data_IF_017183149169
#
_entry.id   IF_017183149169
#
_cell.length_a   1.000
_cell.length_b   1.000
_cell.length_c   1.000
_cell.angle_alpha   90.00
_cell.angle_beta   90.00
_cell.angle_gamma   90.00
#
_symmetry.space_group_name_H-M   'P 1'
#
loop_
_entity.id
_entity.type
_entity.pdbx_description
1 polymer ?
#
# COMPACT_ATOMS: atom_id res chain seq x y z
N UNK A 1 25.74 9.47 -7.16
CA UNK A 1 25.07 8.64 -6.56
C UNK A 1 23.52 9.21 -5.89
N UNK A 2 22.68 10.11 -6.76
CA UNK A 2 21.73 9.92 -5.73
C UNK A 2 20.88 8.50 -5.74
N UNK A 3 20.70 8.22 -4.22
CA UNK A 3 20.03 6.87 -4.01
C UNK A 3 18.82 6.73 -4.07
N UNK A 4 18.52 5.88 -5.34
CA UNK A 4 16.97 5.34 -5.34
C UNK A 4 16.64 5.39 -3.76
N UNK A 5 15.44 5.74 -3.57
CA UNK A 5 14.66 5.55 -2.63
C UNK A 5 13.21 4.49 -2.58
N UNK A 6 13.36 3.52 -1.36
CA UNK A 6 12.52 2.65 -1.59
C UNK A 6 11.20 3.35 -0.93
N UNK A 7 9.92 2.73 -1.55
CA UNK A 7 8.63 3.02 -0.50
C UNK A 7 8.21 2.07 0.14
N UNK A 8 8.10 1.96 1.91
CA UNK A 8 8.04 0.54 2.61
C UNK A 8 6.39 0.83 2.97
N UNK A 9 5.46 0.59 1.84
CA UNK A 9 4.21 0.43 1.86
C UNK A 9 4.07 -1.23 3.07
N UNK A 10 4.28 -1.23 3.76
CA UNK A 10 4.26 -2.54 4.99
C UNK A 10 3.36 -2.53 5.40
N UNK A 11 2.79 -3.58 5.13
CA UNK A 11 1.90 -4.51 5.53
C UNK A 11 2.12 -6.12 5.33
N UNK A 12 3.66 -6.54 6.17
CA UNK A 12 3.17 -7.98 6.72
C UNK A 12 2.62 -7.97 8.24
N UNK A 13 1.64 -8.39 8.13
CA UNK A 13 1.15 -8.66 9.73
C UNK A 13 1.24 -9.92 9.79
N UNK A 14 2.12 -9.82 10.96
CA UNK A 14 2.40 -11.69 11.36
C UNK A 14 1.40 -12.66 11.87
N UNK A 15 1.36 -13.18 10.93
CA UNK A 15 0.79 -14.81 11.15
C UNK A 15 1.41 -15.39 12.22
N UNK A 16 1.46 -15.05 13.16
CA UNK A 16 1.75 -16.24 14.65
C UNK A 16 1.77 -15.08 15.82
N UNK A 17 0.97 -15.87 17.21
CA UNK A 17 0.15 -15.19 17.94
C UNK A 17 1.19 -15.34 18.80
N UNK A 18 0.29 -14.42 20.27
CA UNK A 18 0.23 -14.58 21.75
C UNK A 18 1.20 -13.56 22.26
N UNK A 19 0.85 -13.01 23.20
CA UNK A 19 1.43 -12.26 24.22
C UNK A 19 2.55 -10.93 24.76
N UNK A 20 2.07 -10.57 25.25
CA UNK A 20 2.65 -9.10 25.74
C UNK A 20 3.20 -8.54 26.29
N UNK A 21 3.74 -7.39 26.71
CA UNK A 21 3.92 -5.81 27.45
C UNK A 21 4.96 -5.27 27.72
N UNK A 22 4.48 -4.09 27.87
CA UNK A 22 4.95 -2.19 28.14
C UNK A 22 6.50 -2.62 28.35
N UNK A 23 6.72 -1.13 28.34
CA UNK A 23 8.11 -0.29 28.86
C UNK A 23 9.53 -0.46 28.27
N UNK A 24 9.94 0.92 27.81
CA UNK A 24 9.94 2.07 28.06
C UNK A 24 10.19 3.31 27.01
N UNK A 25 10.08 4.99 27.14
CA UNK A 25 10.65 5.76 26.66
C UNK A 25 12.31 6.34 26.68
N UNK A 26 13.20 6.93 26.05
CA UNK A 26 14.35 8.26 26.22
C UNK A 26 13.83 9.07 25.08
N UNK A 27 14.05 10.30 25.15
CA UNK A 27 13.73 11.38 24.32
C UNK A 27 15.16 12.23 24.59
N UNK A 28 15.36 12.71 23.42
CA UNK A 28 16.62 13.90 23.29
C UNK A 28 16.74 14.30 21.59
N UNK A 29 16.83 15.23 21.08
CA UNK A 29 16.83 16.85 21.47
C UNK A 29 17.24 17.26 20.08
N UNK A 30 16.82 18.85 20.35
CA UNK A 30 17.03 19.44 18.58
C UNK A 30 17.78 20.10 18.30
N UNK A 31 18.81 20.41 17.43
CA UNK A 31 19.53 21.06 16.96
C UNK A 31 19.23 21.77 15.26
N UNK A 32 19.21 23.25 15.19
CA UNK A 32 18.65 23.88 13.97
C UNK A 32 20.16 23.76 13.31
N UNK A 33 20.13 23.82 11.82
CA UNK A 33 21.40 24.27 10.99
C UNK A 33 21.28 24.75 10.01
N UNK A 34 21.73 25.99 9.73
CA UNK A 34 21.23 27.04 9.30
C UNK A 34 21.58 26.76 7.11
N UNK A 35 20.71 27.28 6.56
CA UNK A 35 20.70 27.01 5.04
C UNK A 35 22.04 27.86 4.38
N UNK A 36 22.66 28.22 5.13
CA UNK A 36 24.14 29.05 4.54
C UNK A 36 25.21 28.30 4.29
N UNK A 37 25.15 26.61 4.79
CA UNK A 37 26.26 25.75 4.55
C UNK A 37 25.65 24.72 3.83
N UNK A 38 24.41 24.67 2.87
CA UNK A 38 24.21 23.88 1.85
C UNK A 38 24.28 24.72 0.70
N UNK A 39 24.67 25.85 0.74
CA UNK A 39 24.30 26.75 -0.93
C UNK A 39 26.22 26.67 -0.98
N UNK A 40 26.95 26.68 0.15
CA UNK A 40 28.48 26.22 0.00
C UNK A 40 28.87 24.85 -0.77
N UNK A 41 28.50 23.96 -0.54
CA UNK A 41 28.94 22.62 -0.88
C UNK A 41 28.26 21.93 -2.15
N UNK A 42 27.11 22.64 -2.82
CA UNK A 42 26.62 22.73 -3.85
C UNK A 42 27.72 23.83 -5.14
N UNK A 43 28.12 24.64 -4.81
CA UNK A 43 29.45 25.39 -5.79
C UNK A 43 30.31 24.89 -6.12
N UNK A 44 31.10 24.03 -4.31
CA UNK A 44 32.37 22.96 -5.06
C UNK A 44 31.95 21.63 -5.76
N UNK A 45 31.18 21.33 -6.11
CA UNK A 45 30.62 20.35 -6.98
C UNK A 45 30.55 20.07 -7.91
N UNK A 46 30.78 21.43 -8.88
CA UNK A 46 30.35 21.86 -10.06
C UNK A 46 31.28 21.71 -11.07
N UNK A 47 32.78 21.16 -10.62
CA UNK A 47 33.64 21.08 -11.13
C UNK A 47 34.49 19.62 -11.15
N UNK A 48 34.45 19.27 -12.14
CA UNK A 48 34.97 17.73 -12.21
C UNK A 48 33.89 16.61 -12.14
N UNK A 49 33.02 16.79 -13.23
CA UNK A 49 32.16 14.84 -13.69
C UNK A 49 32.65 14.55 -15.00
N UNK A 50 32.95 13.78 -15.56
CA UNK A 50 32.83 13.25 -17.02
C UNK A 50 31.62 12.48 -16.59
N UNK A 51 30.68 12.94 -17.52
CA UNK A 51 28.99 12.56 -17.36
C UNK A 51 29.50 10.61 -17.91
N UNK A 52 29.23 9.62 -16.93
CA UNK A 52 29.26 8.28 -17.13
C UNK A 52 28.53 8.03 -18.04
N UNK A 53 28.85 7.08 -19.28
CA UNK A 53 27.94 6.60 -20.26
C UNK A 53 26.42 5.12 -19.63
N UNK A 54 25.49 5.77 -20.11
CA UNK A 54 24.77 4.02 -19.38
C UNK A 54 24.76 3.29 -19.09
N UNK A 55 25.73 2.84 -20.16
CA UNK A 55 26.55 1.31 -20.33
C UNK A 55 26.93 0.71 -19.13
N UNK A 56 27.90 1.86 -17.75
CA UNK A 56 28.28 1.59 -16.84
C UNK A 56 27.28 1.77 -15.53
N UNK A 57 26.05 1.41 -15.31
CA UNK A 57 25.47 1.63 -14.55
C UNK A 57 25.13 0.18 -14.06
N UNK A 58 25.53 -0.56 -13.17
CA UNK A 58 25.25 -1.62 -12.20
C UNK A 58 24.01 -1.65 -12.19
N UNK A 59 22.92 -2.57 -12.00
CA UNK A 59 21.72 -2.72 -11.78
C UNK A 59 21.11 -3.29 -10.60
N UNK A 60 21.05 -2.78 -9.21
CA UNK A 60 20.98 -3.15 -8.01
C UNK A 60 19.37 -3.97 -8.08
N UNK A 61 19.14 -5.41 -8.06
CA UNK A 61 17.89 -5.99 -7.92
C UNK A 61 17.75 -7.01 -6.63
N UNK A 62 16.68 -6.67 -5.87
CA UNK A 62 16.45 -8.15 -4.76
C UNK A 62 15.03 -9.33 -6.07
N UNK A 63 16.42 -10.27 -5.89
CA UNK A 63 15.71 -11.36 -6.57
C UNK A 63 15.31 -12.67 -5.31
N UNK A 64 14.21 -13.77 -5.50
CA UNK A 64 13.89 -14.39 -4.91
C UNK A 64 14.79 -15.77 -4.96
N UNK A 65 14.97 -16.56 -3.85
CA UNK A 65 16.10 -17.27 -3.54
C UNK A 65 14.76 -18.69 -3.63
N UNK A 66 13.79 -18.53 -2.99
CA UNK A 66 12.80 -19.77 -3.00
C UNK A 66 11.83 -18.96 -2.64
N UNK A 67 10.59 -19.70 -2.70
CA UNK A 67 9.01 -18.92 -2.25
C UNK A 67 9.16 -18.19 -1.13
N UNK A 68 9.26 -16.92 -1.16
CA UNK A 68 8.87 -16.04 0.04
C UNK A 68 7.92 -16.20 1.17
N UNK A 69 8.36 -16.18 2.19
CA UNK A 69 8.13 -16.41 3.71
C UNK A 69 8.71 -15.56 4.60
N UNK A 70 10.09 -15.27 4.63
CA UNK A 70 10.99 -14.50 5.50
C UNK A 70 12.08 -14.22 4.62
N UNK A 71 12.44 -12.66 5.34
CA UNK A 71 13.19 -11.73 4.54
C UNK A 71 14.42 -12.82 3.96
N UNK A 72 15.10 -13.60 4.40
CA UNK A 72 16.18 -14.24 4.47
C UNK A 72 15.73 -15.46 2.95
N UNK A 73 14.68 -15.16 2.47
CA UNK A 73 14.14 -16.02 1.28
C UNK A 73 14.50 -14.87 -0.16
N UNK A 74 15.14 -13.56 0.46
CA UNK A 74 15.32 -12.70 -0.76
C UNK A 74 16.79 -12.68 -0.61
N UNK A 75 17.59 -12.36 -1.89
CA UNK A 75 18.97 -11.86 -1.67
C UNK A 75 18.93 -10.22 -2.50
N UNK A 76 19.91 -9.61 -2.60
CA UNK A 76 20.20 -8.21 -3.14
C UNK A 76 21.49 -8.81 -3.99
N UNK A 77 21.24 -8.61 -5.39
CA UNK A 77 22.09 -8.78 -6.57
C UNK A 77 21.99 -7.69 -7.43
N UNK A 78 23.72 -7.62 -7.92
CA UNK A 78 24.47 -6.69 -8.72
C UNK A 78 24.14 -7.48 -10.34
N UNK A 79 23.55 -6.59 -10.96
CA UNK A 79 23.44 -6.99 -12.45
C UNK A 79 23.79 -5.87 -13.10
N UNK A 80 24.52 -6.22 -14.67
CA UNK A 80 24.87 -5.30 -15.73
C UNK A 80 23.16 -4.72 -15.63
N UNK A 81 23.44 -3.41 -16.77
CA UNK A 81 22.60 -2.72 -17.35
C UNK A 81 21.71 -3.52 -18.17
N UNK A 82 19.99 -3.55 -17.62
CA UNK A 82 19.58 -3.88 -19.49
C UNK A 82 19.92 -3.65 -20.19
N UNK A 83 19.78 -3.86 -21.52
CA UNK A 83 19.97 -3.22 -22.73
C UNK A 83 18.55 -2.79 -23.29
N UNK A 84 18.34 -1.63 -24.31
CA UNK A 84 17.10 -1.64 -25.03
C UNK A 84 17.01 -1.81 -26.74
N UNK A 85 15.90 -2.38 -26.56
CA UNK A 85 15.50 -2.88 -27.97
C UNK A 85 14.56 -1.69 -28.61
N UNK A 86 14.20 -2.00 -29.69
CA UNK A 86 13.09 -1.00 -30.61
C UNK A 86 11.72 -1.11 -29.44
N UNK A 87 10.93 0.39 -29.82
CA UNK A 87 9.85 -0.22 -28.52
C UNK A 87 9.99 -0.03 -27.41
N UNK A 88 11.10 0.49 -26.79
CA UNK A 88 10.98 0.08 -25.60
C UNK A 88 12.24 1.13 -24.61
N UNK A 89 11.60 1.38 -23.63
CA UNK A 89 12.41 2.48 -22.71
C UNK A 89 13.10 2.07 -21.38
N UNK A 90 14.14 2.56 -21.03
CA UNK A 90 14.89 2.52 -19.90
C UNK A 90 14.18 3.39 -18.36
N UNK A 91 14.04 2.94 -17.51
CA UNK A 91 13.52 3.67 -16.42
C UNK A 91 14.35 3.91 -15.14
N UNK A 92 14.66 4.76 -14.61
CA UNK A 92 15.40 4.43 -13.34
C UNK A 92 14.62 4.71 -12.02
N UNK A 93 14.51 3.71 -11.18
CA UNK A 93 13.42 4.07 -9.99
C UNK A 93 13.80 4.88 -8.90
N UNK A 94 12.97 5.92 -9.08
CA UNK A 94 12.67 6.84 -8.26
C UNK A 94 11.82 6.83 -6.83
N UNK A 95 10.90 5.86 -6.95
CA UNK A 95 10.09 4.66 -5.62
C UNK A 95 9.91 3.90 -5.69
N UNK A 96 9.73 2.66 -5.05
CA UNK A 96 9.00 1.35 -5.42
C UNK A 96 7.79 0.92 -4.21
N UNK A 97 6.69 0.79 -4.67
CA UNK A 97 5.97 0.05 -3.72
C UNK A 97 6.17 -1.70 -3.22
N UNK A 98 6.37 -2.09 -1.72
CA UNK A 98 6.21 -3.12 -1.76
C UNK A 98 4.88 -3.49 -1.17
N UNK A 99 4.13 -3.79 -2.14
CA UNK A 99 2.87 -4.51 -2.01
C UNK A 99 2.03 -5.50 -1.67
N UNK A 100 1.40 -6.06 -0.46
CA UNK A 100 1.39 -7.30 0.04
C UNK A 100 0.54 -8.21 -1.30
N UNK A 101 -0.17 -7.25 -2.43
CA UNK A 101 -0.93 -7.67 -3.79
C UNK A 101 -0.26 -8.07 -4.37
N UNK A 102 1.07 -7.34 -4.94
CA UNK A 102 2.03 -7.82 -5.92
C UNK A 102 2.88 -9.32 -5.30
N UNK A 103 3.24 -9.63 -4.00
CA UNK A 103 3.83 -10.50 -4.07
C UNK A 103 2.92 -11.39 -3.90
N UNK A 104 1.41 -11.65 -3.50
CA UNK A 104 0.53 -12.63 -3.40
C UNK A 104 0.15 -13.29 -4.56
N UNK A 105 -0.06 -12.12 -5.94
CA UNK A 105 -1.16 -12.15 -7.15
C UNK A 105 -0.48 -13.34 -7.99
N UNK A 106 0.97 -13.17 -7.92
CA UNK A 106 1.74 -13.67 -8.85
C UNK A 106 2.31 -15.33 -8.12
N UNK A 107 1.66 -15.56 -7.06
CA UNK A 107 1.55 -17.20 -6.20
C UNK A 107 0.80 -18.02 -6.40
N UNK A 108 -0.29 -17.04 -7.13
CA UNK A 108 -1.50 -17.88 -7.68
C UNK A 108 -1.80 -17.99 -9.33
N UNK A 109 -0.51 -17.59 -9.94
CA UNK A 109 -0.01 -17.95 -11.51
C UNK A 109 0.49 -19.40 -11.43
N UNK A 110 -0.12 -19.82 -12.76
CA UNK A 110 0.40 -21.69 -12.17
C UNK A 110 1.57 -22.02 -12.32
N UNK A 111 2.64 -20.99 -12.46
CA UNK A 111 4.07 -21.57 -12.43
C UNK A 111 4.69 -19.81 -11.11
N UNK A 112 4.18 -20.45 -9.96
CA UNK A 112 4.45 -19.42 -9.09
C UNK A 112 5.98 -18.88 -8.86
N UNK A 113 6.16 -18.01 -8.57
CA UNK A 113 7.60 -17.55 -8.17
C UNK A 113 8.70 -18.02 -8.20
N UNK A 114 10.07 -18.26 -8.97
CA UNK A 114 10.80 -18.97 -8.99
C UNK A 114 12.38 -18.09 -8.57
N UNK A 115 13.26 -19.30 -7.69
CA UNK A 115 14.49 -19.21 -7.77
C UNK A 115 15.26 -18.16 -8.82
N UNK A 116 15.50 -16.83 -8.43
CA UNK A 116 16.27 -16.20 -9.50
C UNK A 116 15.20 -14.97 -10.00
N UNK A 117 14.26 -15.16 -9.78
CA UNK A 117 12.78 -14.12 -10.37
C UNK A 117 12.73 -13.03 -9.58
N UNK A 118 13.08 -11.32 -10.13
CA UNK A 118 12.64 -10.59 -9.01
C UNK A 118 11.44 -10.14 -8.32
N UNK A 119 11.54 -10.07 -7.46
CA UNK A 119 10.62 -9.76 -6.37
C UNK A 119 9.69 -8.44 -7.19
N UNK A 120 8.16 -8.59 -7.70
CA UNK A 120 7.38 -8.23 -8.50
C UNK A 120 6.88 -6.37 -7.43
N UNK A 121 7.10 -5.13 -7.94
CA UNK A 121 6.73 -4.45 -7.54
C UNK A 121 6.34 -2.86 -8.38
N UNK A 122 5.31 -2.31 -8.46
CA UNK A 122 4.87 -1.26 -8.49
C UNK A 122 6.12 -0.09 -8.34
N UNK A 123 6.18 0.92 -9.08
CA UNK A 123 7.28 1.94 -8.96
C UNK A 123 6.91 3.19 -9.66
N UNK A 124 7.56 3.67 -9.17
CA UNK A 124 7.59 5.32 -10.12
C UNK A 124 8.94 5.72 -10.44
N UNK A 125 9.13 5.68 -11.55
CA UNK A 125 10.96 5.96 -12.28
C UNK A 125 10.58 7.08 -13.21
N UNK A 126 11.71 7.81 -13.51
CA UNK A 126 12.34 8.56 -14.30
C UNK A 126 13.11 7.88 -15.64
N UNK A 127 11.89 8.00 -16.76
CA UNK A 127 12.92 7.29 -18.48
C UNK A 127 14.15 7.93 -18.38
N UNK A 128 15.45 7.15 -18.63
CA UNK A 128 16.46 7.41 -18.62
C UNK A 128 17.30 7.35 -19.64
N UNK A 129 16.69 6.50 -20.67
CA UNK A 129 17.11 6.02 -22.06
C UNK A 129 15.61 5.60 -22.54
N UNK A 130 15.34 6.16 -24.17
CA UNK A 130 14.09 5.61 -24.55
C UNK A 130 14.37 5.42 -26.39
N UNK A 131 13.60 4.09 -26.83
CA UNK A 131 13.28 4.43 -28.30
C UNK A 131 11.81 3.94 -28.05
N UNK A 132 10.89 4.66 -27.45
CA UNK A 132 9.55 3.90 -27.43
C UNK A 132 8.90 5.83 -28.12
N UNK A 133 7.96 5.51 -28.61
CA UNK A 133 7.39 6.46 -28.96
C UNK A 133 6.60 7.54 -27.87
N UNK A 134 5.69 7.26 -27.13
CA UNK A 134 5.25 7.73 -25.55
C UNK A 134 6.50 8.53 -25.19
N UNK A 135 6.82 7.62 -24.18
CA UNK A 135 8.03 7.84 -23.12
C UNK A 135 9.24 8.70 -23.57
N UNK A 136 9.29 9.99 -23.23
CA UNK A 136 10.64 10.26 -23.81
C UNK A 136 11.06 10.31 -22.70
N UNK A 137 12.72 10.38 -22.71
CA UNK A 137 13.96 10.63 -21.51
C UNK A 137 13.71 12.05 -21.13
N UNK A 138 13.86 11.74 -19.52
CA UNK A 138 13.13 12.63 -18.31
C UNK A 138 11.16 12.61 -17.92
N UNK A 139 10.89 12.01 -18.78
CA UNK A 139 9.68 11.46 -18.54
C UNK A 139 9.42 11.06 -16.72
N UNK A 140 8.63 11.22 -15.90
CA UNK A 140 7.99 10.80 -14.90
C UNK A 140 6.50 9.34 -15.12
N UNK A 141 7.51 7.96 -14.68
CA UNK A 141 6.59 7.09 -14.91
C UNK A 141 6.02 6.30 -13.93
N UNK A 142 4.85 5.70 -14.05
CA UNK A 142 4.35 4.63 -13.28
C UNK A 142 4.24 3.55 -14.09
N UNK A 143 4.90 1.90 -13.45
CA UNK A 143 5.34 1.13 -14.54
C UNK A 143 5.30 -0.36 -13.06
N UNK A 144 5.12 -1.50 -13.88
CA UNK A 144 5.49 -3.05 -12.67
C UNK A 144 7.02 -2.83 -12.94
N UNK A 145 8.12 -1.99 -12.28
CA UNK A 145 9.39 -1.98 -11.87
C UNK A 145 9.79 -3.29 -11.82
N UNK A 146 9.23 -4.34 -10.70
CA UNK A 146 10.02 -5.31 -9.93
C UNK A 146 11.29 -4.13 -8.90
N UNK A 147 11.25 -4.89 -7.45
CA UNK A 147 12.48 -4.15 -6.82
C UNK A 147 13.86 -4.17 -7.53
N UNK A 148 14.25 -3.54 -8.14
CA UNK A 148 15.38 -3.31 -8.83
C UNK A 148 15.85 -1.50 -9.10
N UNK A 149 16.83 -1.30 -9.31
CA UNK A 149 17.18 0.47 -9.93
C UNK A 149 17.11 0.59 -10.86
N UNK A 150 16.90 -0.24 -12.19
CA UNK A 150 16.69 -0.07 -13.57
C UNK A 150 15.73 -0.77 -14.27
N UNK A 151 14.48 -0.49 -14.81
CA UNK A 151 13.59 -1.29 -15.65
C UNK A 151 13.61 -0.78 -17.22
N UNK A 152 13.69 -2.13 -17.74
CA UNK A 152 13.22 -1.78 -19.06
C UNK A 152 11.74 -2.59 -19.57
N UNK A 153 11.00 -1.14 -19.66
CA UNK A 153 9.56 -1.68 -20.43
C UNK A 153 9.28 -1.37 -21.64
N UNK A 154 8.35 -2.20 -22.21
CA UNK A 154 8.19 -1.89 -23.42
C UNK A 154 6.96 -0.63 -23.54
N UNK A 155 6.65 -0.35 -22.68
CA UNK A 155 5.34 0.81 -22.39
C UNK A 155 3.98 -0.15 -22.08
N UNK A 156 3.94 -1.47 -21.97
CA UNK A 156 2.55 -1.89 -21.87
C UNK A 156 2.58 -1.87 -19.82
N UNK A 157 1.42 -1.67 -19.69
CA UNK A 157 1.02 -1.62 -18.18
C UNK A 157 1.97 0.02 -17.50
N UNK A 158 2.60 0.22 -18.54
CA UNK A 158 3.28 1.94 -17.98
C UNK A 158 2.15 2.87 -17.97
N UNK A 159 2.26 3.84 -17.60
CA UNK A 159 2.04 5.30 -17.55
C UNK A 159 2.91 6.43 -16.97
N UNK A 160 2.79 7.45 -17.82
CA UNK A 160 2.64 9.36 -17.18
C UNK A 160 2.51 8.93 -15.81
N UNK A 161 3.62 9.47 -14.85
CA UNK A 161 2.82 10.30 -14.15
C UNK A 161 2.00 11.50 -14.38
N UNK A 162 1.30 11.25 -13.19
CA UNK A 162 0.20 12.73 -13.64
C UNK A 162 0.43 13.86 -12.39
N UNK A 163 0.74 15.13 -13.02
CA UNK A 163 1.26 15.71 -12.65
C UNK A 163 0.44 16.15 -10.82
N UNK A 164 -0.83 15.73 -10.88
CA UNK A 164 -1.45 16.26 -9.54
C UNK A 164 -1.04 14.86 -8.43
N UNK A 165 -0.69 13.69 -8.84
CA UNK A 165 0.10 12.91 -7.95
C UNK A 165 1.28 13.76 -7.35
N UNK A 166 1.08 14.27 -6.41
CA UNK A 166 2.32 14.88 -5.92
C UNK A 166 2.19 14.90 -4.29
N UNK A 167 3.22 14.09 -3.67
CA UNK A 167 4.38 13.83 -3.89
C UNK A 167 4.42 12.66 -4.61
N UNK A 168 5.45 12.38 -5.33
CA UNK A 168 5.35 11.15 -6.90
C UNK A 168 5.25 9.92 -5.82
N UNK A 169 5.15 9.78 -4.94
CA UNK A 169 5.32 8.41 -3.83
C UNK A 169 3.81 7.80 -4.11
N UNK A 170 2.95 9.44 -3.63
CA UNK A 170 1.57 9.17 -3.62
C UNK A 170 0.66 8.26 -4.97
N UNK A 171 1.47 8.43 -6.04
CA UNK A 171 1.18 7.26 -7.07
C UNK A 171 1.09 5.86 -6.63
N UNK A 172 1.87 5.73 -5.98
CA UNK A 172 1.88 4.52 -5.11
C UNK A 172 0.66 3.66 -3.94
N UNK A 173 0.35 4.90 -3.47
CA UNK A 173 -0.43 4.58 -2.47
C UNK A 173 -1.60 5.31 -2.32
N UNK A 174 -2.66 6.61 -1.81
CA UNK A 174 -3.74 6.99 -1.77
C UNK A 174 -4.18 7.49 -3.46
N UNK A 175 -3.17 7.64 -4.26
CA UNK A 175 -3.53 8.34 -5.41
C UNK A 175 -3.19 7.49 -6.50
N UNK A 176 -2.87 6.18 -5.96
CA UNK A 176 -2.50 4.77 -6.71
C UNK A 176 -3.85 3.88 -6.69
N UNK A 177 -3.05 2.61 -7.21
CA UNK A 177 -3.65 0.99 -7.19
C UNK A 177 -4.83 1.04 -5.37
N UNK A 178 -4.33 1.22 -4.49
CA UNK A 178 -4.79 1.85 -3.30
C UNK A 178 -5.84 2.27 -3.17
N UNK A 179 -5.96 3.77 -3.59
CA UNK A 179 -6.39 4.40 -3.45
C UNK A 179 -7.60 4.20 -3.93
N UNK A 180 -7.15 3.64 -5.95
CA UNK A 180 -8.42 3.66 -6.67
C UNK A 180 -9.72 2.33 -6.21
N UNK A 181 -8.83 1.09 -5.85
CA UNK A 181 -9.62 0.45 -4.60
C UNK A 181 -10.35 0.36 -3.69
N UNK A 182 -10.11 1.27 -2.97
CA UNK A 182 -11.08 1.83 -1.73
C UNK A 182 -12.32 3.03 -2.76
N UNK A 183 -11.67 3.80 -3.77
CA UNK A 183 -13.03 4.23 -4.63
C UNK A 183 -14.04 3.74 -4.80
N UNK A 184 -13.88 2.79 -5.95
CA UNK A 184 -14.41 1.96 -6.69
C UNK A 184 -15.82 0.97 -5.70
N UNK A 185 -14.66 0.45 -4.71
CA UNK A 185 -14.81 -0.36 -3.77
C UNK A 185 -16.24 0.00 -3.09
N UNK A 186 -16.06 1.36 -2.02
CA UNK A 186 -17.26 2.51 -1.70
C UNK A 186 -18.21 2.65 -2.88
N UNK A 187 -18.06 3.45 -3.86
CA UNK A 187 -18.67 4.45 -4.48
C UNK A 187 -19.38 3.28 -5.45
N UNK A 188 -19.02 2.76 -5.96
CA UNK A 188 -19.68 1.63 -7.03
C UNK A 188 -20.37 0.40 -6.92
N UNK A 189 -19.35 -0.21 -6.47
CA UNK A 189 -19.61 -1.48 -5.95
C UNK A 189 -20.79 -1.45 -4.53
N UNK A 190 -20.10 -1.04 -3.01
CA UNK A 190 -20.65 -0.95 -2.13
C UNK A 190 -22.21 0.42 -2.58
N UNK A 191 -22.11 1.26 -2.94
CA UNK A 191 -22.58 2.35 -3.09
C UNK A 191 -23.24 2.86 -2.04
N UNK A 192 -22.04 3.55 -1.45
CA UNK A 192 -21.94 4.36 0.18
C UNK A 192 -23.32 5.26 -0.39
N UNK A 193 -23.75 5.43 0.96
CA UNK A 193 -25.16 6.33 1.25
C UNK A 193 -24.89 7.48 2.64
N UNK A 194 -24.88 8.75 2.46
CA UNK A 194 -24.81 9.39 3.61
C UNK A 194 -25.20 9.12 4.64
N UNK A 195 -24.95 8.83 5.89
CA UNK A 195 -25.31 8.11 7.41
C UNK A 195 -24.73 6.89 7.84
N UNK A 196 -24.40 6.06 6.53
CA UNK A 196 -24.18 5.03 6.92
C UNK A 196 -22.64 4.71 8.08
N UNK A 197 -22.78 3.60 8.81
CA UNK A 197 -21.82 4.01 9.02
C UNK A 197 -20.95 2.13 8.65
N UNK A 198 -19.33 2.82 8.88
CA UNK A 198 -18.23 2.23 7.67
C UNK A 198 -17.39 1.73 8.45
N UNK A 199 -16.88 0.33 8.58
CA UNK A 199 -16.11 -0.11 8.82
C UNK A 199 -14.91 -0.56 8.43
N UNK A 200 -13.75 -0.10 8.67
CA UNK A 200 -12.58 -0.36 7.61
C UNK A 200 -11.37 -1.02 8.68
N UNK A 201 -10.90 -2.54 7.87
CA UNK A 201 -9.91 -2.68 8.45
C UNK A 201 -8.17 -2.93 7.67
N UNK A 202 -7.40 -2.69 9.02
CA UNK A 202 -5.79 -1.81 8.48
C UNK A 202 -6.61 -0.59 8.37
N UNK A 203 -7.14 -0.22 8.47
CA UNK A 203 -7.52 1.60 8.13
C UNK A 203 -6.02 2.64 8.38
N UNK A 204 -4.99 1.95 8.73
CA UNK A 204 -4.14 3.02 8.48
C UNK A 204 -2.72 2.52 7.28
N UNK A 205 -3.25 1.77 6.53
CA UNK A 205 -2.61 1.71 5.09
C UNK A 205 -3.52 2.94 4.34
N UNK A 206 -2.58 2.73 2.67
CA UNK A 206 -3.13 3.49 1.53
C UNK A 206 -4.78 2.75 1.61
N UNK A 207 -5.10 1.80 1.29
CA UNK A 207 -6.39 1.66 0.36
C UNK A 207 -7.44 1.96 1.59
N UNK A 208 -7.00 1.36 3.08
CA UNK A 208 -8.25 1.11 3.89
C UNK A 208 -8.24 2.77 4.41
N UNK A 209 -7.22 3.75 4.75
CA UNK A 209 -6.86 5.23 5.02
C UNK A 209 -7.89 5.90 3.95
N UNK A 210 -7.91 5.75 2.23
CA UNK A 210 -8.25 6.30 1.65
C UNK A 210 -9.97 5.93 1.50
N UNK A 211 -10.41 4.32 1.92
CA UNK A 211 -11.98 4.22 2.14
C UNK A 211 -12.12 4.69 3.54
N UNK A 212 -11.57 5.21 4.66
CA UNK A 212 -12.54 5.41 5.53
C UNK A 212 -12.27 6.97 5.36
N UNK A 213 -11.48 7.72 4.30
CA UNK A 213 -11.58 8.79 4.57
C UNK A 213 -12.72 9.30 3.34
N UNK A 214 -12.90 8.50 2.41
CA UNK A 214 -13.72 8.82 1.05
C UNK A 214 -15.13 8.40 2.17
N UNK A 215 -15.16 7.78 2.91
CA UNK A 215 -16.97 7.96 3.81
C UNK A 215 -17.14 8.97 4.34
N UNK A 216 -16.26 9.36 5.05
CA UNK A 216 -16.23 10.33 5.57
C UNK A 216 -16.47 11.45 4.32
N UNK A 217 -16.10 12.08 3.56
CA UNK A 217 -16.06 13.00 2.75
C UNK A 217 -17.65 12.86 2.14
N UNK A 218 -18.20 11.62 1.89
CA UNK A 218 -19.38 11.47 1.43
C UNK A 218 -20.55 11.23 2.58
N UNK A 219 -20.31 11.81 3.94
CA UNK A 219 -21.14 12.09 4.72
C UNK A 219 -21.53 10.60 5.84
N UNK A 220 -20.70 9.49 5.43
CA UNK A 220 -20.54 8.71 6.37
C UNK A 220 -19.87 8.50 7.41
N UNK A 221 -19.71 7.74 8.47
CA UNK A 221 -19.31 7.59 9.75
C UNK A 221 -18.56 6.68 9.54
N UNK A 222 -17.14 6.68 9.54
CA UNK A 222 -15.96 5.91 9.65
C UNK A 222 -15.47 5.50 10.82
N UNK A 223 -15.10 4.08 11.26
CA UNK A 223 -14.47 3.73 11.86
C UNK A 223 -13.36 2.62 11.46
N UNK A 224 -11.84 2.89 11.94
CA UNK A 224 -10.86 1.85 11.53
C UNK A 224 -10.35 0.82 12.82
N UNK A 225 -10.02 -0.13 12.00
CA UNK A 225 -9.24 -1.13 12.89
C UNK A 225 -7.67 -1.25 12.60
N UNK A 226 -6.80 -1.16 13.57
CA UNK A 226 -5.45 -1.04 13.29
C UNK A 226 -4.66 -1.55 14.35
N UNK A 227 -3.29 -2.09 13.99
CA UNK A 227 -2.58 -2.82 14.77
C UNK A 227 -1.77 -2.22 15.75
N UNK A 228 -1.55 -1.04 15.96
CA UNK A 228 -1.68 -0.51 17.19
C UNK A 228 -1.61 0.78 17.68
N UNK A 229 -1.20 1.47 18.54
CA UNK A 229 -1.55 2.94 19.38
C UNK A 229 -1.57 3.92 18.43
N UNK A 230 -0.16 3.64 17.81
CA UNK A 230 0.27 4.95 16.88
C UNK A 230 -0.43 5.08 15.55
N UNK A 231 -1.10 3.96 14.83
CA UNK A 231 -1.62 3.47 13.76
C UNK A 231 -2.94 4.17 14.33
N UNK A 232 -3.41 3.60 15.47
CA UNK A 232 -5.18 4.11 15.87
C UNK A 232 -5.05 5.91 16.22
N UNK A 233 -3.84 6.26 16.60
CA UNK A 233 -3.82 8.01 16.63
C UNK A 233 -3.53 8.49 14.98
N UNK A 234 -3.22 7.71 14.40
CA UNK A 234 -2.75 8.66 13.31
C UNK A 234 -3.89 8.20 12.45
N UNK A 235 -5.34 7.26 12.58
CA UNK A 235 -6.18 7.35 11.82
C UNK A 235 -7.08 7.96 12.34
N UNK A 236 -7.30 8.04 13.82
CA UNK A 236 -8.08 8.73 14.22
C UNK A 236 -7.90 10.51 14.11
N UNK A 237 -6.45 11.33 14.30
CA UNK A 237 -6.40 12.38 14.19
C UNK A 237 -6.03 13.17 12.87
N UNK A 238 -5.51 12.25 11.60
CA UNK A 238 -5.04 12.70 10.55
C UNK A 238 -5.84 12.34 9.17
N UNK A 239 -6.27 11.25 9.50
CA UNK A 239 -7.33 10.16 8.31
C UNK A 239 -8.70 10.91 8.94
N UNK A 240 -8.84 11.69 10.42
CA UNK A 240 -10.06 12.17 11.12
C UNK A 240 -11.04 11.23 11.14
N UNK A 241 -10.73 9.75 10.82
CA UNK A 241 -12.07 8.81 11.47
C UNK A 241 -12.73 8.87 12.53
N UNK A 242 -14.05 8.72 12.84
CA UNK A 242 -14.27 8.93 13.88
C UNK A 242 -14.07 7.61 15.28
N UNK A 243 -13.01 7.05 14.86
CA UNK A 243 -12.82 6.00 16.18
C UNK A 243 -11.92 5.10 15.21
N UNK A 244 -10.66 4.28 16.28
CA UNK A 244 -9.78 3.45 15.69
C UNK A 244 -10.11 2.64 16.71
N UNK A 245 -10.00 1.26 16.38
CA UNK A 245 -9.91 0.07 17.86
C UNK A 245 -8.59 -0.39 17.45
N UNK A 246 -8.14 -0.39 18.06
CA UNK A 246 -6.46 -1.48 18.31
C UNK A 246 -6.82 -3.03 18.49
N UNK A 247 -6.48 -4.05 17.67
CA UNK A 247 -6.84 -5.50 17.49
C UNK A 247 -5.95 -5.90 18.40
N UNK A 248 -4.71 -5.44 18.60
CA UNK A 248 -3.56 -6.00 19.14
C UNK A 248 -3.78 -5.43 20.61
N UNK A 249 -4.58 -4.85 21.10
CA UNK A 249 -4.72 -4.84 22.33
C UNK A 249 -6.55 -4.34 23.11
N UNK A 250 -7.34 -3.88 22.31
CA UNK A 250 -8.87 -4.38 22.52
C UNK A 250 -9.24 -5.30 21.98
N UNK A 251 -10.49 -5.66 22.71
CA UNK A 251 -11.50 -6.49 22.11
C UNK A 251 -12.37 -6.19 20.74
N UNK A 252 -12.35 -6.17 19.67
CA UNK A 252 -12.94 -5.96 18.17
C UNK A 252 -14.46 -5.77 18.79
N UNK A 253 -14.62 -7.12 19.37
CA UNK A 253 -16.34 -7.00 18.87
C UNK A 253 -16.90 -6.14 20.40
N UNK A 254 -16.86 -6.34 21.53
CA UNK A 254 -16.59 -5.03 22.62
C UNK A 254 -16.79 -3.76 21.94
N UNK A 255 -15.89 -2.81 21.63
CA UNK A 255 -15.90 -2.14 20.96
C UNK A 255 -16.57 -1.84 19.70
N UNK A 256 -16.98 -2.38 19.14
CA UNK A 256 -18.14 -2.65 17.79
C UNK A 256 -19.04 -2.56 18.16
N UNK A 257 -19.37 -2.81 19.63
CA UNK A 257 -20.94 -2.95 20.38
C UNK A 257 -21.15 -1.94 20.73
N UNK A 258 -19.71 -1.21 21.11
CA UNK A 258 -20.19 0.43 21.55
C UNK A 258 -20.26 1.74 20.32
N UNK A 259 -19.58 1.62 19.69
CA UNK A 259 -18.74 2.37 18.39
C UNK A 259 -20.19 2.29 17.27
N UNK A 260 -20.32 1.41 17.20
CA UNK A 260 -22.01 0.91 15.84
C UNK A 260 -22.91 0.06 16.48
N UNK A 261 -23.76 0.74 17.56
CA UNK A 261 -24.63 -0.27 17.98
C UNK A 261 -25.64 -0.90 17.20
N UNK A 262 -26.02 0.36 15.93
CA UNK A 262 -26.72 -0.02 14.88
C UNK A 262 -26.69 -0.85 13.81
N UNK A 263 -25.13 -1.72 13.74
CA UNK A 263 -24.03 -2.20 13.29
C UNK A 263 -23.92 -1.47 12.25
N UNK A 264 -22.71 -1.99 11.57
CA UNK A 264 -22.00 -1.52 10.44
C UNK A 264 -22.70 -1.87 8.94
N UNK A 265 -22.91 -1.10 8.51
CA UNK A 265 -23.61 -0.81 6.91
C UNK A 265 -22.66 -1.10 5.63
N UNK A 266 -21.20 -0.86 5.88
CA UNK A 266 -20.41 -1.28 5.10
C UNK A 266 -19.12 -1.69 5.72
N UNK A 267 -18.40 -3.12 5.49
CA UNK A 267 -17.05 -3.89 5.79
C UNK A 267 -15.81 -3.67 4.71
N UNK A 268 -15.28 -2.62 4.74
CA UNK A 268 -14.66 -2.48 3.87
C UNK A 268 -13.06 -3.12 4.22
N UNK A 269 -13.39 -4.68 3.95
CA UNK A 269 -11.76 -5.74 4.48
C UNK A 269 -10.63 -5.37 3.61
N UNK A 270 -9.57 -5.06 3.92
CA UNK A 270 -8.57 -5.51 3.94
C UNK A 270 -7.43 -6.13 4.48
N UNK A 271 -8.01 -7.30 5.43
CA UNK A 271 -7.16 -7.74 6.08
C UNK A 271 -7.62 -9.43 5.72
N UNK A 272 -8.97 -9.79 5.74
CA UNK A 272 -9.40 -11.18 6.28
C UNK A 272 -8.93 -11.99 7.09
N UNK A 273 -9.16 -13.26 7.06
CA UNK A 273 -9.00 -13.99 8.42
C UNK A 273 -9.84 -13.70 9.63
N UNK A 274 -9.23 -14.12 10.59
CA UNK A 274 -9.89 -13.95 11.76
C UNK A 274 -10.64 -13.01 12.17
N UNK A 275 -10.10 -11.89 11.28
CA UNK A 275 -10.61 -10.58 11.69
C UNK A 275 -12.27 -10.06 11.32
N UNK A 276 -12.21 -10.78 10.13
CA UNK A 276 -13.29 -10.80 9.05
C UNK A 276 -14.30 -11.62 9.85
N UNK A 277 -13.85 -12.81 9.86
CA UNK A 277 -14.83 -13.97 10.42
C UNK A 277 -15.19 -13.52 12.05
N UNK A 278 -14.39 -12.77 12.91
CA UNK A 278 -15.01 -12.66 14.69
C UNK A 278 -16.22 -11.03 14.35
N UNK A 279 -15.85 -10.61 13.40
CA UNK A 279 -16.65 -9.23 12.75
C UNK A 279 -17.98 -10.05 12.23
N UNK A 280 -18.47 -10.93 11.53
CA UNK A 280 -19.44 -11.05 10.82
C UNK A 280 -20.08 -12.30 11.69
N UNK A 281 -19.11 -13.52 12.31
CA UNK A 281 -19.83 -14.54 13.60
C UNK A 281 -20.30 -13.73 14.62
N UNK A 282 -19.80 -12.47 15.28
CA UNK A 282 -19.84 -11.14 15.94
C UNK A 282 -21.25 -10.59 15.87
N UNK A 283 -21.72 -11.01 14.94
CA UNK A 283 -23.17 -10.39 14.16
C UNK A 283 -22.83 -8.75 14.56
N UNK A 284 -21.81 -8.41 13.93
CA UNK A 284 -21.24 -6.35 14.11
C UNK A 284 -22.22 -5.80 12.83
N UNK A 285 -22.72 -6.32 11.71
CA UNK A 285 -22.98 -6.17 10.38
C UNK A 285 -24.72 -5.34 10.84
N UNK A 286 -25.14 -4.32 10.27
CA UNK A 286 -26.05 -4.15 10.40
C UNK A 286 -27.16 -5.24 8.85
N UNK A 287 -28.48 -4.73 8.99
CA UNK A 287 -29.14 -5.72 7.71
C UNK A 287 -28.96 -5.16 6.41
N UNK A 288 -29.01 -5.94 5.88
CA UNK A 288 -28.47 -5.39 4.34
C UNK A 288 -27.02 -4.93 4.08
N UNK A 289 -25.69 -4.90 5.18
CA UNK A 289 -24.53 -4.30 4.68
C UNK A 289 -23.83 -4.96 3.34
N UNK A 290 -22.95 -4.42 3.34
CA UNK A 290 -21.76 -4.49 2.65
C UNK A 290 -20.26 -5.08 2.75
N UNK A 291 -20.20 -6.04 2.57
CA UNK A 291 -18.83 -6.43 2.69
C UNK A 291 -17.43 -6.18 1.36
N UNK A 292 -16.99 -5.30 1.58
CA UNK A 292 -16.02 -5.10 -0.03
C UNK A 292 -14.68 -5.56 0.74
N UNK A 293 -14.41 -7.10 -0.35
CA UNK A 293 -13.11 -7.64 -0.13
C UNK A 293 -12.23 -6.52 -0.64
N UNK A 294 -10.93 -6.29 -0.15
CA UNK A 294 -9.79 -5.79 -0.85
C UNK A 294 -8.83 -6.52 -0.37
N UNK A 295 -8.51 -7.61 -0.03
CA UNK A 295 -7.80 -8.58 0.33
C UNK A 295 -6.62 -9.64 -0.62
N UNK A 296 -5.69 -10.26 -0.06
CA UNK A 296 -4.87 -10.85 -1.17
C UNK A 296 -5.30 -12.30 -1.34
N UNK A 297 -6.53 -12.55 -0.27
CA UNK A 297 -6.72 -13.43 0.20
C UNK A 297 -8.20 -13.73 0.40
N UNK A 298 -9.16 -13.30 -1.01
CA UNK A 298 -10.26 -13.02 -0.65
C UNK A 298 -11.03 -14.09 -0.13
N UNK A 299 -11.54 -14.57 1.13
CA UNK A 299 -12.88 -15.96 0.80
C UNK A 299 -13.59 -15.54 0.59
N UNK A 300 -14.68 -16.93 0.30
CA UNK A 300 -15.27 -17.39 -0.79
C UNK A 300 -16.90 -16.93 0.45
N UNK A 301 -17.75 -16.13 -0.55
CA UNK A 301 -19.15 -15.43 0.32
C UNK A 301 -20.05 -16.76 0.99
N UNK A 302 -20.21 -17.57 0.06
CA UNK A 302 -20.53 -18.79 0.92
C UNK A 302 -20.20 -19.21 2.37
N UNK A 303 -18.71 -19.27 2.40
CA UNK A 303 -18.04 -19.19 3.62
C UNK A 303 -18.01 -18.14 4.58
N UNK A 304 -18.34 -17.03 4.47
CA UNK A 304 -18.08 -15.70 5.00
C UNK A 304 -20.10 -15.94 5.31
N UNK A 305 -20.84 -16.05 4.50
CA UNK A 305 -21.86 -16.16 5.13
C UNK A 305 -22.49 -16.92 5.94
N UNK A 306 -22.00 -18.35 6.11
CA UNK A 306 -21.98 -19.35 6.70
C UNK A 306 -21.34 -19.16 8.48
N UNK A 307 -19.94 -18.41 8.60
CA UNK A 307 -20.01 -17.95 9.98
C UNK A 307 -21.31 -17.15 10.69
N UNK A 308 -21.83 -16.01 9.86
CA UNK A 308 -23.08 -15.00 11.16
C UNK A 308 -24.12 -15.82 11.17
N UNK A 309 -24.38 -17.52 10.47
CA UNK A 309 -25.13 -17.71 10.20
C UNK A 309 -26.90 -16.79 9.18
N UNK A 310 -26.19 -16.40 8.35
CA UNK A 310 -26.87 -15.87 7.51
C UNK A 310 -27.88 -16.92 6.45
N UNK A 311 -29.26 -16.71 6.86
CA UNK A 311 -29.95 -17.74 5.61
C UNK A 311 -29.44 -17.25 4.37
N UNK A 312 -29.33 -18.34 3.37
CA UNK A 312 -29.63 -18.37 2.21
C UNK A 312 -30.84 -17.56 1.57
N UNK A 313 -30.66 -16.31 0.86
CA UNK A 313 -31.43 -15.11 0.59
C UNK A 313 -32.20 -14.30 1.96
N UNK A 314 -31.62 -14.55 2.88
CA UNK A 314 -32.79 -13.72 4.20
C UNK A 314 -32.41 -12.73 5.05
N UNK A 315 -30.92 -12.08 5.10
CA UNK A 315 -30.21 -11.19 5.72
C UNK A 315 -29.70 -10.18 5.32
N UNK A 316 -29.71 -10.42 3.91
CA UNK A 316 -29.31 -9.53 2.69
C UNK A 316 -27.57 -8.67 2.61
N UNK A 317 -27.24 -9.39 3.57
CA UNK A 317 -25.72 -9.14 3.23
C UNK A 317 -24.82 -9.32 2.18
N UNK A 318 -24.03 -8.90 1.49
CA UNK A 318 -23.73 -9.23 0.28
C UNK A 318 -21.69 -8.95 0.66
N UNK A 319 -21.61 -9.65 -0.17
CA UNK A 319 -20.22 -10.03 0.23
C UNK A 319 -19.59 -9.67 -1.49
N UNK A 320 -19.07 -8.53 -1.51
CA UNK A 320 -18.19 -7.83 -2.81
C UNK A 320 -17.13 -8.12 -2.82
N UNK A 321 -16.63 -8.16 -4.43
CA UNK A 321 -14.80 -8.30 -4.24
C UNK A 321 -14.59 -6.83 -5.18
N UNK A 322 -13.39 -6.13 -4.97
CA UNK A 322 -12.86 -5.35 -5.61
C UNK A 322 -11.78 -5.70 -6.75
N UNK A 323 -11.76 -5.43 -7.65
CA UNK A 323 -10.18 -5.77 -8.58
C UNK A 323 -10.23 -4.58 -9.30
N UNK A 324 -9.30 -3.63 -8.95
CA UNK A 324 -8.79 -2.48 -9.32
C UNK A 324 -8.48 -2.76 -10.74
N UNK A 325 -8.05 -3.73 -11.45
CA UNK A 325 -7.86 -3.81 -12.93
C UNK A 325 -9.07 -3.83 -13.43
N UNK A 326 -10.10 -4.13 -13.37
CA UNK A 326 -11.48 -3.88 -13.96
C UNK A 326 -12.22 -2.31 -14.16
N UNK A 327 -11.24 -1.57 -13.30
CA UNK A 327 -11.41 -0.40 -13.26
C UNK A 327 -10.59 0.95 -14.17
N UNK A 328 -9.71 0.22 -14.63
CA UNK A 328 -8.82 0.68 -15.36
C UNK A 328 -8.82 1.91 -16.21
N UNK A 329 -10.03 1.18 -16.74
CA UNK A 329 -10.55 2.39 -17.97
C UNK A 329 -11.65 3.56 -17.37
N UNK A 330 -11.64 3.92 -16.01
CA UNK A 330 -12.09 4.54 -15.50
C UNK A 330 -11.34 5.20 -14.71
N UNK A 331 -10.16 4.59 -14.78
CA UNK A 331 -8.77 5.35 -13.30
C UNK A 331 -8.98 6.98 -13.65
N UNK A 332 -9.15 7.46 -14.75
CA UNK A 332 -9.67 9.20 -14.93
C UNK A 332 -10.47 9.46 -13.72
N UNK A 333 -11.26 9.02 -13.74
CA UNK A 333 -12.44 9.48 -12.53
C UNK A 333 -12.14 9.56 -11.15
N UNK A 334 -11.54 8.22 -10.91
CA UNK A 334 -10.58 8.66 -9.65
C UNK A 334 -9.58 9.31 -9.35
N UNK A 335 -8.54 9.75 -10.45
CA UNK A 335 -7.67 10.64 -10.52
C UNK A 335 -8.47 11.97 -10.15
N UNK A 336 -9.28 12.12 -10.94
CA UNK A 336 -10.33 13.86 -10.87
C UNK A 336 -10.51 14.27 -9.55
N UNK A 337 -11.22 13.20 -8.66
CA UNK A 337 -11.90 13.14 -7.44
C UNK A 337 -10.74 13.21 -6.29
N UNK A 338 -9.79 12.60 -6.60
CA UNK A 338 -8.98 12.10 -5.38
C UNK A 338 -7.71 13.39 -5.30
N UNK A 339 -7.04 13.55 -6.81
CA UNK A 339 -6.22 14.29 -6.26
C UNK A 339 -7.08 16.08 -6.37
N UNK A 340 -8.06 16.34 -6.28
CA UNK A 340 -8.74 17.47 -5.73
C UNK A 340 -8.85 17.49 -4.62
N UNK A 341 -9.76 15.84 -3.90
CA UNK A 341 -9.00 15.91 -2.97
C UNK A 341 -8.41 16.29 -1.41
N UNK A 342 -7.43 15.61 -2.18
CA UNK A 342 -5.68 15.51 -1.81
C UNK A 342 -5.19 16.54 -1.83
N UNK A 343 -5.14 17.54 -3.33
CA UNK A 343 -4.65 18.87 -3.05
C UNK A 343 -5.36 19.92 -2.12
N UNK A 344 -6.91 19.93 -1.78
CA UNK A 344 -7.23 20.45 -0.78
C UNK A 344 -7.60 19.91 0.67
N UNK A 345 -6.37 19.20 0.87
CA UNK A 345 -6.32 18.70 2.45
C UNK A 345 -7.08 17.80 2.86
N UNK A 346 -8.44 17.45 2.27
CA UNK A 346 -9.42 16.58 2.37
C UNK A 346 -8.62 15.01 2.94
N UNK A 347 -7.78 14.55 1.92
CA UNK A 347 -7.37 13.09 2.59
C UNK A 347 -5.80 13.52 2.76
N UNK A 348 -5.71 12.82 4.15
CA UNK A 348 -4.15 12.67 4.70
C UNK A 348 -3.71 11.58 3.98
N UNK A 349 -2.44 11.19 3.50
CA UNK A 349 -1.75 10.35 3.41
C UNK A 349 -0.44 10.00 4.56
N UNK A 350 -0.19 9.00 4.45
CA UNK A 350 0.95 8.55 5.75
C UNK A 350 1.95 7.33 4.68
N UNK A 351 2.82 7.25 3.97
CA UNK A 351 4.05 6.66 3.89
C UNK A 351 4.74 6.42 4.80
N UNK A 352 4.80 5.22 4.76
CA UNK A 352 6.38 4.57 5.68
C UNK A 352 7.55 4.45 4.54
N UNK A 353 8.68 5.36 4.68
CA UNK A 353 9.74 5.32 3.78
C UNK A 353 11.05 4.39 4.31
N UNK A 354 11.57 3.83 3.14
CA UNK A 354 12.81 3.21 3.67
C UNK A 354 13.85 3.74 2.86
N UNK A 355 14.92 4.56 3.08
CA UNK A 355 15.97 5.04 1.85
C UNK A 355 17.21 3.66 1.43
N UNK A 356 16.73 3.82 0.14
CA UNK A 356 17.60 2.24 -0.03
C UNK A 356 17.41 1.14 -0.67
N UNK A 357 17.35 0.71 -2.05
CA UNK A 357 17.29 -0.74 -1.79
C UNK A 357 17.51 -1.79 -1.11
N UNK A 358 18.81 -1.86 -1.00
CA UNK A 358 19.29 -3.00 0.09
C UNK A 358 18.21 -2.91 1.28
N UNK A 359 18.08 -1.75 1.95
CA UNK A 359 16.97 -1.61 3.05
C UNK A 359 15.71 -2.11 2.78
N UNK A 360 15.06 -2.39 1.63
CA UNK A 360 14.06 -2.76 0.78
C UNK A 360 13.65 -4.11 1.65
N UNK A 361 13.57 -4.79 2.03
CA UNK A 361 13.87 -6.30 2.93
C UNK A 361 12.37 -6.08 3.55
N UNK A 362 11.20 -7.25 3.64
CA UNK A 362 10.33 -7.41 4.77
C UNK A 362 11.29 -7.18 5.82
N UNK A 363 10.74 -6.54 6.95
CA UNK A 363 11.61 -6.47 8.40
C UNK A 363 11.09 -8.31 9.23
N UNK A 364 11.81 -8.96 9.75
CA UNK A 364 11.77 -9.99 10.85
C UNK A 364 10.67 -9.01 11.79
N UNK A 365 10.04 -9.34 12.48
CA UNK A 365 9.05 -9.09 13.39
C UNK A 365 10.54 -8.96 14.56
N UNK A 366 10.39 -7.92 15.38
CA UNK A 366 11.85 -8.10 16.81
C UNK A 366 11.55 -8.67 17.46
N UNK A 367 12.10 -10.14 17.54
CA UNK A 367 12.38 -10.90 18.38
C UNK A 367 12.81 -10.45 19.44
N UNK A 368 12.73 -10.36 20.50
CA UNK A 368 13.28 -9.46 22.13
C UNK A 368 14.52 -10.91 21.90
N UNK A 369 15.63 -10.08 22.80
CA UNK A 369 16.43 -11.24 22.89
C UNK A 369 16.45 -12.49 24.26
N UNK A 370 14.95 -12.78 24.20
CA UNK A 370 14.41 -13.58 25.70
C UNK A 370 14.12 -14.77 24.84
N UNK A 371 14.80 -15.28 23.86
CA UNK A 371 14.25 -16.33 23.37
C UNK A 371 15.08 -16.70 22.31
N UNK A 372 16.44 -17.53 22.75
CA UNK A 372 17.15 -18.38 22.07
C UNK A 372 17.66 -19.71 23.18
N UNK A 373 17.57 -20.74 22.82
CA UNK A 373 17.23 -21.98 23.95
C UNK A 373 18.62 -22.31 24.94
#
# INVERSE_FOLDING_TARGET
>A
MERARALLLLVLASALGGCGLAGTTTAAGAGAASEAQQAADAKRTRRHGRAMSPMDLRNLQIRITRPPSRPSDLELVEAPSPSLTNGSFLARALWLALDPFVCASESDTRDGAKPGDLVPAHGVGEVVESRHEVFGVGSLVVLDFGLQHLCVSDGQRARLLHPGQTPASSALGVLGVPGMAAYFGLLDLARLRPGETVLVSAAANAAGAMAGQIAMLKGARAIGIAGSREKCDWVTRHARLSACINHGSENVGARLKQLAPRGVDIYFDSTGGELLESVVAGRHLAPGARIVQNSVRPVDPEAIHAWGGYPPGKDGVQVLRVEPRDYEHRRGEFLRDAIAWHGAGRIAAKDDIVDGLALARPREPEMTAAQLP
#
